data_IF_155316613416
#
_entry.id   IF_155316613416
#
_cell.length_a   1.000
_cell.length_b   1.000
_cell.length_c   1.000
_cell.angle_alpha   90.00
_cell.angle_beta   90.00
_cell.angle_gamma   90.00
#
_symmetry.space_group_name_H-M   'P 1'
#
loop_
_entity.id
_entity.type
_entity.pdbx_description
1 polymer ?
2 non-polymer ?
3 water ?
#
# COMPACT_ATOMS: atom_id res chain seq x y z
N UNK A 12 -15.08 27.44 6.46
CA UNK A 12 -14.70 26.06 6.01
C UNK A 12 -14.40 26.06 4.51
N UNK A 13 -15.25 26.74 3.74
CA UNK A 13 -15.02 26.81 2.30
C UNK A 13 -13.67 27.46 2.06
N UNK A 14 -13.29 28.33 2.98
CA UNK A 14 -12.01 29.03 2.91
C UNK A 14 -10.86 28.03 3.01
N UNK A 15 -10.91 27.16 4.00
CA UNK A 15 -9.86 26.15 4.20
C UNK A 15 -9.71 25.27 2.98
N UNK A 16 -10.84 24.93 2.37
CA UNK A 16 -10.82 24.12 1.17
C UNK A 16 -10.15 24.92 0.04
N UNK A 17 -10.38 26.23 0.02
CA UNK A 17 -9.78 27.09 -1.00
C UNK A 17 -8.27 27.07 -0.90
N UNK A 18 -7.74 27.28 0.29
CA UNK A 18 -6.30 27.29 0.49
C UNK A 18 -5.72 25.90 0.23
N UNK A 19 -6.52 24.88 0.51
CA UNK A 19 -6.07 23.53 0.31
C UNK A 19 -4.88 23.18 1.17
N UNK A 20 -4.25 22.08 0.81
CA UNK A 20 -3.09 21.54 1.51
C UNK A 20 -1.90 22.48 1.44
N UNK A 21 -1.14 22.59 2.54
CA UNK A 21 0.05 23.45 2.62
C UNK A 21 1.01 23.07 1.50
N UNK A 22 1.60 24.06 0.85
CA UNK A 22 2.52 23.79 -0.24
C UNK A 22 3.68 22.89 0.16
N UNK A 23 4.17 23.08 1.39
CA UNK A 23 5.29 22.31 1.91
C UNK A 23 5.01 20.80 1.94
N UNK A 24 3.74 20.44 2.07
CA UNK A 24 3.36 19.03 2.08
C UNK A 24 3.26 18.50 0.66
N UNK A 25 3.99 17.43 0.36
CA UNK A 25 3.95 16.87 -0.98
C UNK A 25 2.61 16.20 -1.20
N UNK A 26 2.26 15.95 -2.46
CA UNK A 26 1.01 15.31 -2.82
C UNK A 26 0.99 13.87 -2.31
N UNK A 27 2.16 13.25 -2.28
CA UNK A 27 2.28 11.86 -1.82
C UNK A 27 1.98 11.73 -0.32
N UNK A 28 2.62 12.55 0.51
CA UNK A 28 2.39 12.47 1.95
C UNK A 28 1.00 12.98 2.32
N UNK A 29 0.48 13.95 1.57
CA UNK A 29 -0.85 14.47 1.83
C UNK A 29 -1.84 13.36 1.60
N UNK A 30 -1.59 12.59 0.54
CA UNK A 30 -2.42 11.46 0.17
C UNK A 30 -2.40 10.45 1.32
N UNK A 31 -1.20 10.06 1.75
CA UNK A 31 -1.06 9.09 2.82
C UNK A 31 -1.71 9.58 4.11
N UNK A 32 -1.58 10.87 4.40
CA UNK A 32 -2.17 11.41 5.61
C UNK A 32 -3.69 11.29 5.56
N UNK A 33 -4.28 11.69 4.43
CA UNK A 33 -5.73 11.62 4.25
C UNK A 33 -6.24 10.18 4.31
N UNK A 34 -5.48 9.28 3.70
CA UNK A 34 -5.83 7.86 3.68
C UNK A 34 -5.79 7.27 5.09
N UNK A 35 -4.78 7.67 5.85
CA UNK A 35 -4.63 7.21 7.23
C UNK A 35 -5.76 7.73 8.09
N UNK A 36 -6.11 9.01 7.91
CA UNK A 36 -7.19 9.61 8.66
C UNK A 36 -8.47 8.82 8.41
N UNK A 37 -8.76 8.56 7.14
CA UNK A 37 -9.95 7.83 6.78
C UNK A 37 -9.90 6.41 7.32
N UNK A 38 -8.70 5.83 7.36
CA UNK A 38 -8.54 4.48 7.87
C UNK A 38 -8.97 4.41 9.32
N UNK A 39 -8.47 5.36 10.12
CA UNK A 39 -8.79 5.42 11.54
C UNK A 39 -10.24 5.81 11.80
N UNK A 40 -10.76 6.72 10.98
CA UNK A 40 -12.14 7.15 11.11
C UNK A 40 -13.06 5.95 10.88
N UNK A 41 -12.85 5.27 9.76
CA UNK A 41 -13.67 4.10 9.44
C UNK A 41 -13.48 2.97 10.44
N UNK A 42 -12.27 2.81 10.98
CA UNK A 42 -12.05 1.75 11.96
C UNK A 42 -12.91 2.00 13.20
N UNK A 43 -12.99 3.25 13.63
CA UNK A 43 -13.80 3.61 14.80
C UNK A 43 -15.28 3.40 14.52
N UNK A 44 -15.71 3.75 13.30
CA UNK A 44 -17.12 3.60 12.92
C UNK A 44 -17.51 2.13 12.97
N UNK A 45 -16.72 1.30 12.29
CA UNK A 45 -16.97 -0.14 12.25
C UNK A 45 -17.03 -0.71 13.66
N UNK A 46 -16.10 -0.32 14.51
CA UNK A 46 -16.07 -0.81 15.88
C UNK A 46 -17.33 -0.46 16.65
N UNK A 47 -17.86 0.73 16.42
CA UNK A 47 -19.08 1.18 17.08
C UNK A 47 -20.26 0.30 16.67
N UNK A 48 -20.33 0.01 15.37
CA UNK A 48 -21.40 -0.83 14.85
C UNK A 48 -21.24 -2.22 15.48
N UNK A 49 -20.01 -2.74 15.44
CA UNK A 49 -19.72 -4.07 15.98
C UNK A 49 -20.11 -4.19 17.46
N UNK A 50 -19.87 -3.13 18.22
CA UNK A 50 -20.22 -3.11 19.63
C UNK A 50 -21.74 -3.19 19.79
N UNK A 51 -22.45 -2.35 19.05
CA UNK A 51 -23.91 -2.29 19.09
C UNK A 51 -24.49 -3.65 18.71
N UNK A 52 -23.89 -4.28 17.72
CA UNK A 52 -24.34 -5.59 17.27
C UNK A 52 -24.14 -6.61 18.38
N UNK A 53 -22.99 -6.58 19.04
CA UNK A 53 -22.70 -7.51 20.12
C UNK A 53 -23.68 -7.31 21.27
N UNK A 54 -23.96 -6.05 21.60
CA UNK A 54 -24.88 -5.72 22.67
C UNK A 54 -26.29 -6.22 22.38
N UNK A 55 -26.72 -6.07 21.12
CA UNK A 55 -28.06 -6.52 20.72
C UNK A 55 -28.16 -8.03 20.86
N UNK A 56 -27.08 -8.72 20.49
CA UNK A 56 -27.07 -10.17 20.58
C UNK A 56 -27.31 -10.56 22.04
N UNK A 57 -26.61 -9.90 22.95
CA UNK A 57 -26.74 -10.19 24.37
C UNK A 57 -28.18 -10.03 24.87
N UNK A 58 -28.80 -8.92 24.52
CA UNK A 58 -30.16 -8.63 24.94
C UNK A 58 -31.22 -9.28 24.05
N UNK A 59 -30.77 -10.18 23.18
CA UNK A 59 -31.65 -10.88 22.27
C UNK A 59 -31.57 -12.38 22.51
N UNK A 60 -31.06 -12.76 23.67
CA UNK A 60 -30.90 -14.16 24.04
C UNK A 60 -32.20 -14.90 24.31
N UNK A 61 -33.18 -14.19 24.88
CA UNK A 61 -34.48 -14.79 25.22
C UNK A 61 -35.60 -14.48 24.22
N UNK A 62 -35.24 -14.01 23.02
CA UNK A 62 -36.25 -13.66 22.03
C UNK A 62 -36.63 -14.76 21.04
N UNK A 63 -37.70 -14.53 20.26
CA UNK A 63 -38.21 -15.46 19.25
C UNK A 63 -37.25 -15.55 18.07
N UNK A 64 -37.01 -16.78 17.59
CA UNK A 64 -36.14 -17.03 16.47
C UNK A 64 -36.26 -15.97 15.37
N UNK A 65 -37.47 -15.49 15.14
CA UNK A 65 -37.70 -14.49 14.10
C UNK A 65 -37.14 -13.12 14.43
N UNK A 66 -37.26 -12.69 15.67
CA UNK A 66 -36.76 -11.39 16.05
C UNK A 66 -35.22 -11.33 16.07
N UNK A 67 -34.59 -12.49 16.25
CA UNK A 67 -33.14 -12.54 16.26
C UNK A 67 -32.62 -12.38 14.83
N UNK A 68 -33.29 -13.03 13.88
CA UNK A 68 -32.89 -12.94 12.49
C UNK A 68 -33.03 -11.51 12.01
N UNK A 69 -34.15 -10.88 12.34
CA UNK A 69 -34.38 -9.50 11.94
C UNK A 69 -33.26 -8.62 12.45
N UNK A 70 -32.93 -8.81 13.73
CA UNK A 70 -31.89 -8.07 14.40
C UNK A 70 -30.55 -8.19 13.67
N UNK A 71 -30.25 -9.40 13.20
CA UNK A 71 -29.01 -9.65 12.47
C UNK A 71 -29.04 -8.96 11.12
N UNK A 72 -30.14 -9.13 10.38
CA UNK A 72 -30.29 -8.51 9.07
C UNK A 72 -30.14 -7.01 9.21
N UNK A 73 -30.44 -6.49 10.39
CA UNK A 73 -30.33 -5.07 10.62
C UNK A 73 -28.90 -4.57 10.65
N UNK A 74 -28.07 -5.15 11.51
CA UNK A 74 -26.67 -4.74 11.61
C UNK A 74 -25.89 -5.10 10.36
N UNK A 75 -26.23 -6.21 9.73
CA UNK A 75 -25.53 -6.59 8.52
C UNK A 75 -25.82 -5.57 7.41
N UNK A 76 -27.01 -4.98 7.46
CA UNK A 76 -27.43 -3.98 6.47
C UNK A 76 -26.71 -2.68 6.72
N UNK A 77 -26.48 -2.38 8.00
CA UNK A 77 -25.79 -1.17 8.38
C UNK A 77 -24.34 -1.29 7.92
N UNK A 78 -23.79 -2.50 8.01
CA UNK A 78 -22.41 -2.72 7.60
C UNK A 78 -22.26 -2.74 6.07
N UNK A 79 -23.27 -3.26 5.37
CA UNK A 79 -23.24 -3.29 3.91
C UNK A 79 -23.10 -1.84 3.42
N UNK A 80 -23.87 -0.95 4.04
CA UNK A 80 -23.84 0.46 3.69
C UNK A 80 -22.47 1.05 4.00
N UNK A 81 -21.97 0.76 5.20
CA UNK A 81 -20.67 1.26 5.63
C UNK A 81 -19.59 0.79 4.66
N UNK A 82 -19.66 -0.48 4.26
CA UNK A 82 -18.68 -1.02 3.32
C UNK A 82 -18.73 -0.25 2.01
N UNK A 83 -19.95 0.04 1.56
CA UNK A 83 -20.16 0.77 0.32
C UNK A 83 -19.54 2.15 0.42
N UNK A 84 -19.71 2.81 1.57
CA UNK A 84 -19.16 4.13 1.82
C UNK A 84 -17.63 4.10 1.88
N UNK A 85 -17.09 3.06 2.51
CA UNK A 85 -15.64 2.92 2.62
C UNK A 85 -15.06 2.66 1.24
N UNK A 86 -15.75 1.85 0.43
CA UNK A 86 -15.28 1.53 -0.91
C UNK A 86 -15.30 2.76 -1.85
N UNK A 87 -16.43 3.46 -1.91
CA UNK A 87 -16.54 4.62 -2.79
C UNK A 87 -15.57 5.73 -2.44
N UNK A 88 -15.35 5.89 -1.14
CA UNK A 88 -14.45 6.88 -0.59
C UNK A 88 -13.01 6.60 -1.02
N UNK A 89 -12.59 5.34 -0.92
CA UNK A 89 -11.23 4.97 -1.31
C UNK A 89 -11.03 5.22 -2.80
N UNK A 90 -12.04 4.87 -3.59
CA UNK A 90 -12.00 5.05 -5.03
C UNK A 90 -11.79 6.53 -5.37
N UNK A 91 -12.50 7.39 -4.66
CA UNK A 91 -12.40 8.84 -4.86
C UNK A 91 -10.99 9.34 -4.53
N UNK A 92 -10.44 8.87 -3.42
CA UNK A 92 -9.09 9.26 -2.98
C UNK A 92 -8.07 8.80 -4.01
N UNK A 93 -8.15 7.53 -4.38
CA UNK A 93 -7.24 6.95 -5.37
C UNK A 93 -7.26 7.74 -6.69
N UNK A 94 -8.46 8.01 -7.20
CA UNK A 94 -8.64 8.75 -8.46
C UNK A 94 -8.01 10.15 -8.37
N UNK A 95 -8.33 10.87 -7.31
CA UNK A 95 -7.80 12.21 -7.10
C UNK A 95 -6.28 12.17 -7.06
N UNK A 96 -5.73 11.19 -6.34
CA UNK A 96 -4.28 11.05 -6.21
C UNK A 96 -3.60 10.71 -7.54
N UNK A 97 -4.16 9.77 -8.28
CA UNK A 97 -3.61 9.35 -9.57
C UNK A 97 -3.60 10.47 -10.61
N UNK A 98 -4.69 11.21 -10.69
CA UNK A 98 -4.80 12.31 -11.64
C UNK A 98 -3.76 13.39 -11.32
N UNK A 99 -3.55 13.67 -10.04
CA UNK A 99 -2.57 14.68 -9.67
C UNK A 99 -1.15 14.23 -9.98
N UNK A 100 -0.86 12.95 -9.77
CA UNK A 100 0.46 12.40 -10.00
C UNK A 100 0.87 12.51 -11.47
N UNK A 101 -0.03 12.13 -12.36
CA UNK A 101 0.22 12.17 -13.79
C UNK A 101 0.36 13.61 -14.26
N UNK A 102 -0.51 14.50 -13.78
CA UNK A 102 -0.45 15.90 -14.15
C UNK A 102 0.89 16.52 -13.70
N UNK A 103 1.30 16.25 -12.48
CA UNK A 103 2.55 16.81 -12.00
C UNK A 103 3.76 16.32 -12.80
N UNK A 104 3.70 15.08 -13.29
CA UNK A 104 4.78 14.54 -14.08
C UNK A 104 4.81 15.22 -15.44
N UNK A 105 3.63 15.46 -16.02
CA UNK A 105 3.55 16.14 -17.30
C UNK A 105 4.09 17.56 -17.17
N UNK A 106 3.67 18.26 -16.12
CA UNK A 106 4.11 19.63 -15.88
C UNK A 106 5.62 19.71 -15.74
N UNK A 107 6.18 18.88 -14.87
CA UNK A 107 7.63 18.90 -14.65
C UNK A 107 8.43 18.59 -15.91
N UNK A 108 7.89 17.73 -16.77
CA UNK A 108 8.59 17.38 -18.00
C UNK A 108 8.63 18.60 -18.93
N UNK A 109 7.48 19.26 -19.06
CA UNK A 109 7.37 20.46 -19.90
C UNK A 109 8.27 21.56 -19.38
N UNK A 110 8.40 21.63 -18.06
CA UNK A 110 9.24 22.63 -17.45
C UNK A 110 10.69 22.35 -17.77
N UNK A 111 11.10 21.10 -17.58
CA UNK A 111 12.47 20.67 -17.86
C UNK A 111 12.80 20.85 -19.35
N UNK A 112 11.82 20.58 -20.21
CA UNK A 112 12.02 20.74 -21.64
C UNK A 112 12.32 22.22 -21.93
N UNK A 113 11.51 23.12 -21.38
CA UNK A 113 11.77 24.55 -21.58
C UNK A 113 13.14 24.91 -21.03
N UNK A 114 13.46 24.37 -19.85
CA UNK A 114 14.75 24.63 -19.24
C UNK A 114 15.93 24.23 -20.11
N UNK A 115 15.81 23.06 -20.74
CA UNK A 115 16.83 22.53 -21.64
C UNK A 115 16.96 23.41 -22.88
N UNK A 116 15.82 23.73 -23.48
CA UNK A 116 15.78 24.56 -24.66
C UNK A 116 16.46 25.92 -24.40
N UNK A 117 16.08 26.55 -23.28
CA UNK A 117 16.64 27.85 -22.92
C UNK A 117 18.17 27.84 -22.80
N UNK A 118 18.73 26.82 -22.17
CA UNK A 118 20.18 26.70 -22.01
C UNK A 118 20.85 26.60 -23.38
N UNK A 119 20.17 25.98 -24.34
CA UNK A 119 20.69 25.80 -25.69
C UNK A 119 20.64 27.08 -26.49
N UNK A 120 19.64 27.91 -26.22
CA UNK A 120 19.46 29.16 -26.93
C UNK A 120 20.14 30.36 -26.26
N UNK A 121 20.86 30.12 -25.18
CA UNK A 121 21.55 31.21 -24.47
C UNK A 121 22.53 31.88 -25.44
N UNK A 122 22.71 33.20 -25.32
CA UNK A 122 23.63 33.93 -26.20
C UNK A 122 24.86 33.05 -26.33
N UNK A 123 25.72 32.98 -25.29
CA UNK A 123 26.84 32.07 -25.54
C UNK A 123 26.44 30.77 -24.83
N UNK A 124 25.94 29.76 -25.58
CA UNK A 124 25.55 28.50 -24.93
C UNK A 124 26.63 28.02 -23.97
N UNK A 125 26.29 27.86 -22.69
CA UNK A 125 27.27 27.41 -21.70
C UNK A 125 27.13 25.92 -21.42
N UNK A 126 28.11 25.16 -21.87
CA UNK A 126 28.15 23.71 -21.70
C UNK A 126 27.55 23.17 -20.40
N UNK A 127 28.16 23.51 -19.27
CA UNK A 127 27.71 23.05 -17.94
C UNK A 127 26.21 23.22 -17.67
N UNK A 128 25.69 24.40 -17.95
CA UNK A 128 24.28 24.68 -17.73
C UNK A 128 23.43 23.79 -18.62
N UNK A 129 23.82 23.62 -19.88
CA UNK A 129 23.08 22.78 -20.81
C UNK A 129 23.05 21.33 -20.30
N UNK A 130 24.18 20.85 -19.81
CA UNK A 130 24.28 19.48 -19.30
C UNK A 130 23.29 19.23 -18.17
N UNK A 131 23.30 20.12 -17.19
CA UNK A 131 22.40 19.98 -16.05
C UNK A 131 20.93 20.00 -16.49
N UNK A 132 20.61 20.89 -17.42
CA UNK A 132 19.24 20.99 -17.92
C UNK A 132 18.87 19.71 -18.65
N UNK A 133 19.76 19.25 -19.53
CA UNK A 133 19.53 18.02 -20.28
C UNK A 133 19.31 16.87 -19.31
N UNK A 134 20.12 16.84 -18.25
CA UNK A 134 20.01 15.81 -17.23
C UNK A 134 18.61 15.86 -16.57
N UNK A 135 18.19 17.07 -16.21
CA UNK A 135 16.88 17.28 -15.58
C UNK A 135 15.74 16.79 -16.49
N UNK A 136 15.82 17.13 -17.77
CA UNK A 136 14.81 16.71 -18.74
C UNK A 136 14.73 15.18 -18.83
N UNK A 137 15.88 14.55 -19.12
CA UNK A 137 15.92 13.09 -19.21
C UNK A 137 15.34 12.45 -17.94
N UNK A 138 15.65 13.03 -16.79
CA UNK A 138 15.15 12.52 -15.52
C UNK A 138 13.63 12.66 -15.48
N UNK A 139 13.14 13.74 -16.06
CA UNK A 139 11.71 13.98 -16.08
C UNK A 139 11.02 12.94 -16.97
N UNK A 140 11.59 12.65 -18.14
CA UNK A 140 11.01 11.66 -19.05
C UNK A 140 11.05 10.26 -18.41
N UNK A 141 12.14 9.99 -17.71
CA UNK A 141 12.35 8.72 -17.03
C UNK A 141 11.32 8.51 -15.91
N UNK A 142 10.92 9.61 -15.28
CA UNK A 142 9.92 9.55 -14.21
C UNK A 142 8.60 9.09 -14.81
N UNK A 143 8.30 9.53 -16.03
CA UNK A 143 7.04 9.14 -16.67
C UNK A 143 7.10 7.69 -17.14
N UNK A 144 8.29 7.29 -17.60
CA UNK A 144 8.53 5.93 -18.05
C UNK A 144 8.37 4.99 -16.84
N UNK A 145 9.00 5.36 -15.73
CA UNK A 145 8.90 4.58 -14.51
C UNK A 145 7.47 4.57 -13.98
N UNK A 146 6.72 5.65 -14.23
CA UNK A 146 5.34 5.68 -13.76
C UNK A 146 4.48 4.72 -14.60
N UNK A 147 4.78 4.65 -15.89
CA UNK A 147 4.04 3.76 -16.79
C UNK A 147 4.36 2.31 -16.42
N UNK A 148 5.65 2.01 -16.30
CA UNK A 148 6.07 0.66 -15.95
C UNK A 148 5.45 0.23 -14.63
N UNK A 149 5.65 1.03 -13.59
CA UNK A 149 5.12 0.74 -12.26
C UNK A 149 3.61 0.52 -12.22
N UNK A 150 2.86 1.30 -13.00
CA UNK A 150 1.40 1.18 -13.01
C UNK A 150 1.01 -0.19 -13.56
N UNK A 151 1.62 -0.56 -14.67
CA UNK A 151 1.38 -1.86 -15.30
C UNK A 151 1.81 -2.94 -14.30
N UNK A 152 2.96 -2.72 -13.68
CA UNK A 152 3.49 -3.66 -12.70
C UNK A 152 2.52 -3.83 -11.54
N UNK A 153 1.93 -2.72 -11.09
CA UNK A 153 0.99 -2.75 -9.98
C UNK A 153 -0.32 -3.46 -10.34
N UNK A 154 -0.85 -3.18 -11.53
CA UNK A 154 -2.09 -3.79 -11.96
C UNK A 154 -1.95 -5.29 -12.17
N UNK A 155 -0.73 -5.74 -12.45
CA UNK A 155 -0.46 -7.16 -12.67
C UNK A 155 -0.41 -7.87 -11.33
N UNK A 156 0.25 -7.25 -10.37
CA UNK A 156 0.40 -7.80 -9.02
C UNK A 156 -0.91 -7.94 -8.27
N UNK A 157 -1.90 -7.10 -8.59
CA UNK A 157 -3.17 -7.17 -7.88
C UNK A 157 -4.42 -7.33 -8.74
N UNK A 158 -4.25 -7.52 -10.05
CA UNK A 158 -5.41 -7.69 -10.93
C UNK A 158 -4.94 -8.08 -12.33
N UNK A 159 -4.47 -9.34 -12.47
CA UNK A 159 -3.97 -9.96 -13.69
C UNK A 159 -4.86 -9.87 -14.93
N UNK A 160 -6.15 -10.16 -14.76
CA UNK A 160 -7.08 -10.11 -15.88
C UNK A 160 -7.06 -8.73 -16.52
N UNK A 161 -6.82 -7.71 -15.72
CA UNK A 161 -6.80 -6.33 -16.21
C UNK A 161 -5.46 -5.93 -16.82
N UNK A 162 -4.37 -6.50 -16.33
CA UNK A 162 -3.06 -6.16 -16.87
C UNK A 162 -2.99 -6.51 -18.35
N UNK A 163 -3.57 -7.65 -18.70
CA UNK A 163 -3.57 -8.13 -20.08
C UNK A 163 -4.14 -7.13 -21.06
N UNK A 164 -5.17 -6.40 -20.63
CA UNK A 164 -5.82 -5.38 -21.46
C UNK A 164 -4.96 -4.12 -21.58
N UNK A 165 -3.95 -4.01 -20.73
CA UNK A 165 -3.03 -2.86 -20.71
C UNK A 165 -1.82 -3.01 -21.62
N UNK A 166 -1.46 -4.25 -21.95
CA UNK A 166 -0.28 -4.52 -22.76
C UNK A 166 0.04 -3.54 -23.88
N UNK A 167 -0.81 -3.48 -24.89
CA UNK A 167 -0.60 -2.58 -26.02
C UNK A 167 -0.42 -1.12 -25.61
N UNK A 168 -1.32 -0.63 -24.75
CA UNK A 168 -1.23 0.75 -24.29
C UNK A 168 0.14 1.04 -23.70
N UNK A 169 0.60 0.18 -22.80
CA UNK A 169 1.90 0.35 -22.16
C UNK A 169 2.98 0.38 -23.23
N UNK A 170 2.93 -0.63 -24.10
CA UNK A 170 3.87 -0.78 -25.20
C UNK A 170 3.93 0.50 -26.03
N UNK A 171 2.76 0.96 -26.47
CA UNK A 171 2.65 2.16 -27.28
C UNK A 171 3.20 3.39 -26.54
N UNK A 172 2.76 3.59 -25.30
CA UNK A 172 3.18 4.73 -24.49
C UNK A 172 4.70 4.81 -24.28
N UNK A 173 5.33 3.69 -23.92
CA UNK A 173 6.78 3.71 -23.69
C UNK A 173 7.49 4.09 -24.99
N UNK A 174 6.96 3.68 -26.13
CA UNK A 174 7.58 4.04 -27.39
C UNK A 174 7.39 5.53 -27.64
N UNK A 175 6.22 6.05 -27.26
CA UNK A 175 5.98 7.47 -27.40
C UNK A 175 7.03 8.24 -26.61
N UNK A 176 7.28 7.81 -25.37
CA UNK A 176 8.29 8.47 -24.54
C UNK A 176 9.69 8.43 -25.15
N UNK A 177 10.12 7.25 -25.60
CA UNK A 177 11.45 7.09 -26.17
C UNK A 177 11.65 7.98 -27.38
N UNK A 178 10.63 8.06 -28.22
CA UNK A 178 10.70 8.89 -29.41
C UNK A 178 10.85 10.37 -28.98
N UNK A 179 10.02 10.81 -28.02
CA UNK A 179 10.10 12.20 -27.55
C UNK A 179 11.52 12.54 -27.14
N UNK A 180 12.12 11.67 -26.32
CA UNK A 180 13.49 11.89 -25.87
C UNK A 180 14.46 12.03 -27.04
N UNK A 181 14.26 11.21 -28.08
CA UNK A 181 15.14 11.30 -29.24
C UNK A 181 14.93 12.63 -29.94
N UNK A 182 13.68 13.00 -30.18
CA UNK A 182 13.37 14.28 -30.81
C UNK A 182 13.98 15.46 -30.06
N UNK A 183 13.98 15.38 -28.73
CA UNK A 183 14.51 16.46 -27.90
C UNK A 183 16.02 16.57 -27.99
N UNK A 184 16.70 15.44 -28.00
CA UNK A 184 18.15 15.44 -28.12
C UNK A 184 18.50 16.08 -29.46
N UNK A 185 17.64 15.90 -30.44
CA UNK A 185 17.87 16.49 -31.75
C UNK A 185 17.94 18.01 -31.71
N UNK A 186 17.42 18.62 -30.65
CA UNK A 186 17.45 20.07 -30.54
C UNK A 186 18.92 20.50 -30.46
N UNK A 187 19.77 19.56 -30.03
CA UNK A 187 21.20 19.78 -29.92
C UNK A 187 21.81 19.90 -31.31
N UNK A 188 21.35 19.05 -32.23
CA UNK A 188 21.84 19.06 -33.60
C UNK A 188 21.92 20.47 -34.17
N UNK A 189 20.96 21.31 -33.82
CA UNK A 189 20.92 22.69 -34.29
C UNK A 189 22.05 23.53 -33.66
N UNK A 190 23.09 22.84 -33.20
CA UNK A 190 24.25 23.46 -32.58
C UNK A 190 25.41 22.47 -32.69
N UNK A 191 25.98 22.32 -33.90
CA UNK A 191 27.09 21.40 -34.17
C UNK A 191 28.25 21.53 -33.20
N UNK A 192 28.81 22.73 -33.12
CA UNK A 192 29.94 23.01 -32.23
C UNK A 192 29.58 22.69 -30.78
N UNK A 193 28.37 23.08 -30.36
CA UNK A 193 27.92 22.82 -28.99
C UNK A 193 27.78 21.31 -28.78
N UNK A 194 27.14 20.66 -29.75
CA UNK A 194 26.94 19.22 -29.69
C UNK A 194 28.29 18.52 -29.71
N UNK A 195 29.28 19.16 -30.31
CA UNK A 195 30.62 18.62 -30.39
C UNK A 195 31.28 18.61 -29.00
N UNK A 196 31.53 19.81 -28.47
CA UNK A 196 32.17 19.93 -27.16
C UNK A 196 31.44 19.13 -26.08
N UNK A 197 30.11 19.04 -26.22
CA UNK A 197 29.29 18.32 -25.25
C UNK A 197 29.06 16.85 -25.62
N UNK A 198 29.60 16.46 -26.77
CA UNK A 198 29.45 15.09 -27.28
C UNK A 198 29.71 13.98 -26.26
N UNK A 199 30.82 14.05 -25.51
CA UNK A 199 31.14 13.03 -24.52
C UNK A 199 30.14 12.90 -23.37
N UNK A 200 29.90 14.01 -22.69
CA UNK A 200 28.96 14.03 -21.56
C UNK A 200 27.60 13.44 -21.92
N UNK A 201 27.03 13.89 -23.03
CA UNK A 201 25.73 13.39 -23.48
C UNK A 201 25.76 11.89 -23.70
N UNK A 202 26.94 11.38 -24.02
CA UNK A 202 27.12 9.94 -24.27
C UNK A 202 27.13 9.15 -22.96
N UNK A 203 27.97 9.55 -22.00
CA UNK A 203 28.04 8.88 -20.72
C UNK A 203 26.67 8.94 -20.05
N UNK A 204 25.91 9.96 -20.43
CA UNK A 204 24.57 10.21 -19.90
C UNK A 204 23.56 9.15 -20.35
N UNK A 205 23.26 9.14 -21.65
CA UNK A 205 22.30 8.23 -22.26
C UNK A 205 22.06 6.93 -21.48
N UNK A 206 23.12 6.33 -20.96
CA UNK A 206 23.02 5.09 -20.21
C UNK A 206 22.00 5.19 -19.07
N UNK B 12 24.76 -18.85 -0.22
CA UNK B 12 23.34 -18.67 -0.64
C UNK B 12 22.38 -19.23 0.40
N UNK B 13 22.35 -20.56 0.52
CA UNK B 13 21.49 -21.21 1.50
C UNK B 13 21.86 -20.77 2.91
N UNK B 14 23.11 -20.38 3.09
CA UNK B 14 23.61 -19.93 4.39
C UNK B 14 23.10 -18.53 4.69
N UNK B 15 23.05 -17.67 3.68
CA UNK B 15 22.56 -16.30 3.88
C UNK B 15 21.07 -16.37 4.24
N UNK B 16 20.35 -17.30 3.62
CA UNK B 16 18.94 -17.49 3.87
C UNK B 16 18.74 -17.95 5.32
N UNK B 17 19.58 -18.89 5.76
CA UNK B 17 19.51 -19.38 7.14
C UNK B 17 19.61 -18.22 8.13
N UNK B 18 20.64 -17.39 7.98
CA UNK B 18 20.80 -16.26 8.88
C UNK B 18 19.67 -15.25 8.72
N UNK B 19 19.02 -15.25 7.57
CA UNK B 19 17.92 -14.33 7.33
C UNK B 19 18.35 -12.88 7.55
N UNK B 20 17.38 -11.99 7.70
CA UNK B 20 17.65 -10.57 7.91
C UNK B 20 18.21 -10.29 9.29
N UNK B 21 19.06 -9.25 9.40
CA UNK B 21 19.66 -8.85 10.67
C UNK B 21 18.62 -8.25 11.60
N UNK B 22 18.73 -8.55 12.89
CA UNK B 22 17.78 -8.04 13.87
C UNK B 22 17.65 -6.53 13.88
N UNK B 23 18.61 -5.84 13.27
CA UNK B 23 18.57 -4.38 13.19
C UNK B 23 17.40 -3.93 12.32
N UNK B 24 16.95 -4.81 11.44
CA UNK B 24 15.86 -4.52 10.53
C UNK B 24 14.51 -5.11 10.95
N UNK B 25 13.52 -4.26 11.16
CA UNK B 25 12.19 -4.73 11.55
C UNK B 25 11.51 -5.47 10.41
N UNK B 26 10.49 -6.26 10.76
CA UNK B 26 9.70 -7.00 9.79
C UNK B 26 9.08 -6.02 8.78
N UNK B 27 8.53 -4.94 9.31
CA UNK B 27 7.90 -3.92 8.46
C UNK B 27 8.84 -3.33 7.41
N UNK B 28 10.00 -2.84 7.85
CA UNK B 28 10.94 -2.24 6.91
C UNK B 28 11.55 -3.29 5.99
N UNK B 29 11.74 -4.49 6.52
CA UNK B 29 12.30 -5.58 5.74
C UNK B 29 11.31 -5.99 4.66
N UNK B 30 10.01 -5.90 4.98
CA UNK B 30 8.95 -6.23 4.05
C UNK B 30 8.86 -5.15 2.97
N UNK B 31 8.91 -3.88 3.38
CA UNK B 31 8.82 -2.78 2.43
C UNK B 31 10.01 -2.79 1.47
N UNK B 32 11.20 -3.00 2.03
CA UNK B 32 12.44 -3.04 1.25
C UNK B 32 12.42 -4.18 0.23
N UNK B 33 11.89 -5.33 0.63
CA UNK B 33 11.80 -6.48 -0.26
C UNK B 33 10.79 -6.15 -1.37
N UNK B 34 9.69 -5.53 -0.95
CA UNK B 34 8.63 -5.14 -1.86
C UNK B 34 9.15 -4.17 -2.92
N UNK B 35 9.95 -3.19 -2.49
CA UNK B 35 10.51 -2.20 -3.41
C UNK B 35 11.52 -2.84 -4.37
N UNK B 36 12.34 -3.76 -3.85
CA UNK B 36 13.34 -4.46 -4.65
C UNK B 36 12.67 -5.24 -5.77
N UNK B 37 11.57 -5.90 -5.45
CA UNK B 37 10.84 -6.66 -6.44
C UNK B 37 10.16 -5.74 -7.46
N UNK B 38 9.68 -4.59 -7.01
CA UNK B 38 9.03 -3.63 -7.90
C UNK B 38 10.03 -3.15 -8.95
N UNK B 39 11.22 -2.80 -8.49
CA UNK B 39 12.27 -2.32 -9.37
C UNK B 39 12.73 -3.41 -10.33
N UNK B 40 12.87 -4.63 -9.81
CA UNK B 40 13.29 -5.76 -10.63
C UNK B 40 12.26 -6.01 -11.75
N UNK B 41 10.98 -6.06 -11.38
CA UNK B 41 9.94 -6.32 -12.37
C UNK B 41 9.77 -5.21 -13.38
N UNK B 42 9.99 -3.96 -12.95
CA UNK B 42 9.91 -2.82 -13.83
C UNK B 42 10.99 -2.95 -14.90
N UNK B 43 12.19 -3.35 -14.49
CA UNK B 43 13.30 -3.53 -15.43
C UNK B 43 12.99 -4.63 -16.43
N UNK B 44 12.52 -5.76 -15.91
CA UNK B 44 12.19 -6.91 -16.75
C UNK B 44 11.15 -6.49 -17.77
N UNK B 45 10.13 -5.77 -17.32
CA UNK B 45 9.09 -5.33 -18.23
C UNK B 45 9.63 -4.40 -19.31
N UNK B 46 10.43 -3.41 -18.92
CA UNK B 46 10.96 -2.48 -19.88
C UNK B 46 11.81 -3.20 -20.95
N UNK B 47 12.61 -4.18 -20.54
CA UNK B 47 13.42 -4.93 -21.51
C UNK B 47 12.54 -5.64 -22.53
N UNK B 48 11.46 -6.27 -22.07
CA UNK B 48 10.57 -6.97 -22.99
C UNK B 48 9.91 -5.97 -23.93
N UNK B 49 9.40 -4.87 -23.36
CA UNK B 49 8.74 -3.85 -24.16
C UNK B 49 9.64 -3.29 -25.27
N UNK B 50 10.92 -3.13 -24.98
CA UNK B 50 11.87 -2.62 -25.95
C UNK B 50 12.10 -3.67 -27.05
N UNK B 51 12.32 -4.93 -26.66
CA UNK B 51 12.51 -6.01 -27.64
C UNK B 51 11.31 -6.03 -28.58
N UNK B 52 10.12 -5.95 -28.01
CA UNK B 52 8.88 -5.96 -28.77
C UNK B 52 8.82 -4.76 -29.71
N UNK B 53 9.36 -3.62 -29.27
CA UNK B 53 9.37 -2.42 -30.11
C UNK B 53 10.33 -2.64 -31.28
N UNK B 54 11.52 -3.18 -31.00
CA UNK B 54 12.51 -3.46 -32.04
C UNK B 54 11.95 -4.46 -33.05
N UNK B 55 11.25 -5.47 -32.54
CA UNK B 55 10.65 -6.49 -33.41
C UNK B 55 9.63 -5.86 -34.36
N UNK B 56 8.79 -4.96 -33.84
CA UNK B 56 7.78 -4.29 -34.65
C UNK B 56 8.39 -3.46 -35.78
N UNK B 57 9.53 -2.84 -35.52
CA UNK B 57 10.22 -2.03 -36.52
C UNK B 57 10.70 -2.91 -37.68
N UNK B 58 11.31 -4.04 -37.33
CA UNK B 58 11.85 -5.00 -38.31
C UNK B 58 10.79 -5.77 -39.06
N UNK B 59 9.72 -6.14 -38.36
CA UNK B 59 8.65 -6.95 -38.91
C UNK B 59 7.73 -6.33 -39.98
N UNK B 60 7.74 -5.01 -40.11
CA UNK B 60 6.86 -4.36 -41.09
C UNK B 60 6.77 -5.07 -42.44
N UNK B 61 7.91 -5.51 -42.96
CA UNK B 61 7.92 -6.17 -44.27
C UNK B 61 7.98 -7.69 -44.20
N UNK B 62 7.09 -8.27 -43.40
CA UNK B 62 7.04 -9.72 -43.27
C UNK B 62 5.59 -10.15 -43.46
N UNK B 63 5.36 -11.43 -43.82
CA UNK B 63 4.01 -11.94 -44.02
C UNK B 63 3.09 -11.81 -42.79
N UNK B 64 1.80 -11.63 -43.06
CA UNK B 64 0.79 -11.48 -42.03
C UNK B 64 0.85 -12.55 -40.94
N UNK B 65 0.96 -13.81 -41.35
CA UNK B 65 1.03 -14.92 -40.40
C UNK B 65 2.25 -14.82 -39.50
N UNK B 66 3.32 -14.22 -40.02
CA UNK B 66 4.55 -14.05 -39.26
C UNK B 66 4.42 -12.92 -38.25
N UNK B 67 3.80 -11.82 -38.67
CA UNK B 67 3.63 -10.68 -37.78
C UNK B 67 2.73 -11.08 -36.60
N UNK B 68 1.72 -11.90 -36.88
CA UNK B 68 0.80 -12.34 -35.84
C UNK B 68 1.53 -13.23 -34.85
N UNK B 69 2.38 -14.11 -35.38
CA UNK B 69 3.16 -15.01 -34.54
C UNK B 69 4.08 -14.19 -33.65
N UNK B 70 4.69 -13.17 -34.23
CA UNK B 70 5.60 -12.29 -33.51
C UNK B 70 4.85 -11.59 -32.37
N UNK B 71 3.67 -11.08 -32.66
CA UNK B 71 2.87 -10.42 -31.65
C UNK B 71 2.58 -11.42 -30.52
N UNK B 72 2.17 -12.62 -30.91
CA UNK B 72 1.84 -13.69 -29.96
C UNK B 72 3.04 -13.97 -29.06
N UNK B 73 4.21 -14.02 -29.66
CA UNK B 73 5.44 -14.27 -28.91
C UNK B 73 5.64 -13.27 -27.75
N UNK B 74 5.49 -11.98 -28.00
CA UNK B 74 5.68 -10.99 -26.95
C UNK B 74 4.52 -10.92 -25.96
N UNK B 75 3.30 -11.11 -26.45
CA UNK B 75 2.10 -11.09 -25.60
C UNK B 75 2.24 -12.26 -24.62
N UNK B 76 2.78 -13.37 -25.12
CA UNK B 76 2.96 -14.57 -24.33
C UNK B 76 4.04 -14.39 -23.27
N UNK B 77 5.10 -13.66 -23.60
CA UNK B 77 6.15 -13.42 -22.64
C UNK B 77 5.64 -12.50 -21.54
N UNK B 78 4.86 -11.49 -21.91
CA UNK B 78 4.32 -10.56 -20.91
C UNK B 78 3.33 -11.27 -19.97
N UNK B 79 2.49 -12.15 -20.51
CA UNK B 79 1.52 -12.89 -19.70
C UNK B 79 2.24 -13.71 -18.64
N UNK B 80 3.32 -14.38 -19.05
CA UNK B 80 4.10 -15.19 -18.13
C UNK B 80 4.66 -14.26 -17.05
N UNK B 81 5.10 -13.08 -17.49
CA UNK B 81 5.67 -12.10 -16.57
C UNK B 81 4.60 -11.58 -15.62
N UNK B 82 3.40 -11.36 -16.15
CA UNK B 82 2.30 -10.89 -15.32
C UNK B 82 1.98 -11.89 -14.20
N UNK B 83 1.97 -13.18 -14.56
CA UNK B 83 1.69 -14.24 -13.60
C UNK B 83 2.80 -14.35 -12.55
N UNK B 84 4.04 -14.10 -12.94
CA UNK B 84 5.14 -14.16 -11.98
C UNK B 84 5.06 -13.00 -10.99
N UNK B 85 4.75 -11.80 -11.48
CA UNK B 85 4.63 -10.60 -10.64
C UNK B 85 3.50 -10.75 -9.62
N UNK B 86 2.39 -11.32 -10.08
CA UNK B 86 1.22 -11.55 -9.25
C UNK B 86 1.48 -12.66 -8.22
N UNK B 87 2.07 -13.76 -8.66
CA UNK B 87 2.34 -14.84 -7.72
C UNK B 87 3.32 -14.39 -6.65
N UNK B 88 4.31 -13.63 -7.09
CA UNK B 88 5.36 -13.09 -6.23
C UNK B 88 4.80 -12.11 -5.17
N UNK B 89 3.88 -11.25 -5.60
CA UNK B 89 3.28 -10.27 -4.70
C UNK B 89 2.47 -10.99 -3.62
N UNK B 90 1.72 -12.00 -4.06
CA UNK B 90 0.88 -12.78 -3.18
C UNK B 90 1.72 -13.47 -2.10
N UNK B 91 2.86 -14.04 -2.49
CA UNK B 91 3.73 -14.71 -1.53
C UNK B 91 4.28 -13.69 -0.53
N UNK B 92 4.71 -12.54 -1.05
CA UNK B 92 5.24 -11.48 -0.22
C UNK B 92 4.17 -11.04 0.80
N UNK B 93 2.95 -10.86 0.32
CA UNK B 93 1.83 -10.43 1.17
C UNK B 93 1.47 -11.44 2.28
N UNK B 94 1.36 -12.72 1.91
CA UNK B 94 1.04 -13.77 2.86
C UNK B 94 2.15 -13.94 3.89
N UNK B 95 3.40 -13.85 3.45
CA UNK B 95 4.51 -13.98 4.39
C UNK B 95 4.45 -12.85 5.42
N UNK B 96 4.25 -11.62 4.95
CA UNK B 96 4.17 -10.49 5.86
C UNK B 96 3.00 -10.60 6.84
N UNK B 97 1.81 -10.91 6.34
CA UNK B 97 0.61 -11.03 7.17
C UNK B 97 0.71 -12.14 8.21
N UNK B 98 1.40 -13.22 7.85
CA UNK B 98 1.59 -14.34 8.75
C UNK B 98 2.50 -13.92 9.88
N UNK B 99 3.58 -13.22 9.54
CA UNK B 99 4.51 -12.77 10.56
C UNK B 99 3.88 -11.71 11.48
N UNK B 100 3.06 -10.83 10.90
CA UNK B 100 2.42 -9.77 11.67
C UNK B 100 1.50 -10.33 12.74
N UNK B 101 0.66 -11.29 12.38
CA UNK B 101 -0.27 -11.90 13.32
C UNK B 101 0.46 -12.75 14.36
N UNK B 102 1.49 -13.47 13.92
CA UNK B 102 2.27 -14.34 14.79
C UNK B 102 2.88 -13.55 15.92
N UNK B 103 3.43 -12.38 15.59
CA UNK B 103 4.03 -11.55 16.61
C UNK B 103 2.96 -11.01 17.58
N UNK B 104 1.77 -10.70 17.05
CA UNK B 104 0.70 -10.17 17.89
C UNK B 104 0.26 -11.25 18.89
N UNK B 105 0.22 -12.49 18.45
CA UNK B 105 -0.14 -13.58 19.34
C UNK B 105 0.95 -13.78 20.39
N UNK B 106 2.21 -13.77 19.95
CA UNK B 106 3.34 -13.95 20.86
C UNK B 106 3.33 -12.87 21.93
N UNK B 107 3.07 -11.63 21.53
CA UNK B 107 3.06 -10.55 22.49
C UNK B 107 1.92 -10.70 23.50
N UNK B 108 0.77 -11.19 23.06
CA UNK B 108 -0.36 -11.37 23.96
C UNK B 108 0.01 -12.43 24.98
N UNK B 109 0.53 -13.56 24.51
CA UNK B 109 0.90 -14.67 25.38
C UNK B 109 1.98 -14.32 26.37
N UNK B 110 2.99 -13.57 25.93
CA UNK B 110 4.06 -13.18 26.83
C UNK B 110 3.49 -12.22 27.88
N UNK B 111 2.61 -11.33 27.46
CA UNK B 111 2.02 -10.38 28.39
C UNK B 111 1.13 -11.10 29.40
N UNK B 112 0.46 -12.17 28.96
CA UNK B 112 -0.41 -12.94 29.83
C UNK B 112 0.39 -13.63 30.92
N UNK B 113 1.53 -14.18 30.54
CA UNK B 113 2.38 -14.87 31.51
C UNK B 113 2.85 -13.86 32.56
N UNK B 114 3.10 -12.63 32.13
CA UNK B 114 3.56 -11.60 33.04
C UNK B 114 2.48 -11.18 34.01
N UNK B 115 1.24 -11.11 33.52
CA UNK B 115 0.13 -10.72 34.36
C UNK B 115 -0.09 -11.82 35.39
N UNK B 116 0.05 -13.05 34.93
CA UNK B 116 -0.12 -14.22 35.77
C UNK B 116 0.94 -14.23 36.85
N UNK B 117 2.18 -13.91 36.48
CA UNK B 117 3.27 -13.88 37.44
C UNK B 117 3.01 -12.84 38.54
N UNK B 118 2.70 -11.60 38.14
CA UNK B 118 2.43 -10.52 39.07
C UNK B 118 1.28 -10.82 40.05
N UNK B 119 0.34 -11.66 39.64
CA UNK B 119 -0.80 -12.04 40.48
C UNK B 119 -0.41 -13.18 41.42
N UNK B 120 0.60 -13.96 41.05
CA UNK B 120 1.02 -15.08 41.87
C UNK B 120 2.29 -14.79 42.67
N UNK B 121 2.62 -13.51 42.81
CA UNK B 121 3.82 -13.12 43.57
C UNK B 121 3.60 -13.39 45.05
N UNK B 122 4.67 -13.80 45.76
CA UNK B 122 4.57 -14.10 47.19
C UNK B 122 3.59 -13.09 47.79
N UNK B 123 3.92 -11.78 47.75
CA UNK B 123 2.96 -10.82 48.30
C UNK B 123 2.62 -9.88 47.12
N UNK B 124 1.54 -10.18 46.38
CA UNK B 124 1.09 -9.38 45.23
C UNK B 124 1.21 -7.86 45.37
N UNK B 125 1.98 -7.26 44.47
CA UNK B 125 2.20 -5.82 44.47
C UNK B 125 1.29 -5.14 43.46
N UNK B 126 0.38 -4.32 43.97
CA UNK B 126 -0.59 -3.62 43.14
C UNK B 126 0.01 -2.92 41.92
N UNK B 127 1.21 -2.38 42.09
CA UNK B 127 1.89 -1.67 41.01
C UNK B 127 2.32 -2.62 39.91
N UNK B 128 2.99 -3.70 40.29
CA UNK B 128 3.47 -4.69 39.35
C UNK B 128 2.28 -5.34 38.61
N UNK B 129 1.21 -5.61 39.34
CA UNK B 129 0.03 -6.22 38.75
C UNK B 129 -0.65 -5.26 37.78
N UNK B 130 -0.79 -4.00 38.18
CA UNK B 130 -1.42 -3.02 37.31
C UNK B 130 -0.64 -2.84 36.01
N UNK B 131 0.67 -2.79 36.09
CA UNK B 131 1.51 -2.63 34.90
C UNK B 131 1.46 -3.85 33.98
N UNK B 132 1.49 -5.05 34.56
CA UNK B 132 1.44 -6.25 33.74
C UNK B 132 0.09 -6.38 33.06
N UNK B 133 -0.96 -5.90 33.71
CA UNK B 133 -2.32 -5.97 33.15
C UNK B 133 -2.43 -4.96 32.01
N UNK B 134 -1.85 -3.79 32.21
CA UNK B 134 -1.86 -2.74 31.20
C UNK B 134 -1.24 -3.31 29.94
N UNK B 135 -0.09 -3.95 30.10
CA UNK B 135 0.61 -4.56 28.96
C UNK B 135 -0.28 -5.60 28.26
N UNK B 136 -0.96 -6.42 29.06
CA UNK B 136 -1.84 -7.43 28.49
C UNK B 136 -2.97 -6.77 27.71
N UNK B 137 -3.65 -5.82 28.35
CA UNK B 137 -4.75 -5.15 27.69
C UNK B 137 -4.30 -4.41 26.42
N UNK B 138 -3.05 -3.95 26.38
CA UNK B 138 -2.59 -3.27 25.17
C UNK B 138 -2.33 -4.29 24.08
N UNK B 139 -1.92 -5.49 24.44
CA UNK B 139 -1.69 -6.51 23.43
C UNK B 139 -3.04 -6.90 22.81
N UNK B 140 -4.09 -7.01 23.63
CA UNK B 140 -5.42 -7.36 23.12
C UNK B 140 -5.95 -6.26 22.22
N UNK B 141 -5.72 -5.01 22.63
CA UNK B 141 -6.13 -3.85 21.86
C UNK B 141 -5.48 -3.92 20.44
N UNK B 142 -4.18 -4.23 20.39
CA UNK B 142 -3.48 -4.33 19.11
C UNK B 142 -4.16 -5.37 18.21
N UNK B 143 -4.61 -6.49 18.77
CA UNK B 143 -5.27 -7.48 17.93
C UNK B 143 -6.63 -6.96 17.47
N UNK B 144 -7.32 -6.21 18.34
CA UNK B 144 -8.61 -5.63 17.98
C UNK B 144 -8.42 -4.69 16.79
N UNK B 145 -7.46 -3.79 16.91
CA UNK B 145 -7.16 -2.85 15.84
C UNK B 145 -6.75 -3.60 14.57
N UNK B 146 -5.94 -4.64 14.73
CA UNK B 146 -5.51 -5.41 13.57
C UNK B 146 -6.75 -5.97 12.88
N UNK B 147 -7.66 -6.53 13.66
CA UNK B 147 -8.90 -7.10 13.14
C UNK B 147 -9.75 -6.03 12.43
N UNK B 148 -9.96 -4.89 13.07
CA UNK B 148 -10.75 -3.81 12.47
C UNK B 148 -10.07 -3.29 11.19
N UNK B 149 -8.78 -2.99 11.27
CA UNK B 149 -8.04 -2.50 10.12
C UNK B 149 -8.08 -3.44 8.90
N UNK B 150 -7.96 -4.75 9.13
CA UNK B 150 -7.98 -5.71 8.03
C UNK B 150 -9.31 -5.68 7.30
N UNK B 151 -10.40 -5.64 8.07
CA UNK B 151 -11.75 -5.59 7.52
C UNK B 151 -11.96 -4.28 6.76
N UNK B 152 -11.53 -3.18 7.37
CA UNK B 152 -11.65 -1.87 6.75
C UNK B 152 -10.90 -1.87 5.42
N UNK B 153 -9.74 -2.52 5.42
CA UNK B 153 -8.92 -2.62 4.22
C UNK B 153 -9.64 -3.37 3.10
N UNK B 154 -10.17 -4.55 3.42
CA UNK B 154 -10.88 -5.34 2.42
C UNK B 154 -12.09 -4.57 1.88
N UNK B 155 -12.78 -3.82 2.73
CA UNK B 155 -13.95 -3.07 2.29
C UNK B 155 -13.52 -1.92 1.35
N UNK B 156 -12.32 -1.41 1.59
CA UNK B 156 -11.80 -0.31 0.78
C UNK B 156 -11.44 -0.72 -0.64
N UNK B 157 -10.85 -1.91 -0.80
CA UNK B 157 -10.44 -2.36 -2.13
C UNK B 157 -11.25 -3.51 -2.72
N UNK B 158 -12.03 -4.20 -1.89
CA UNK B 158 -12.81 -5.33 -2.40
C UNK B 158 -14.09 -5.52 -1.58
N UNK B 159 -15.15 -4.77 -1.92
CA UNK B 159 -16.46 -4.81 -1.25
C UNK B 159 -17.09 -6.19 -1.15
N UNK B 160 -17.00 -6.99 -2.21
CA UNK B 160 -17.59 -8.33 -2.23
C UNK B 160 -17.01 -9.21 -1.14
N UNK B 161 -15.69 -9.22 -1.04
CA UNK B 161 -15.02 -10.01 -0.02
C UNK B 161 -15.32 -9.49 1.38
N UNK B 162 -15.55 -8.19 1.51
CA UNK B 162 -15.85 -7.57 2.80
C UNK B 162 -17.15 -8.11 3.39
N UNK B 163 -18.16 -8.27 2.55
CA UNK B 163 -19.47 -8.77 2.99
C UNK B 163 -19.37 -10.20 3.52
N UNK B 164 -18.43 -10.97 2.98
CA UNK B 164 -18.24 -12.36 3.35
C UNK B 164 -17.58 -12.54 4.72
N UNK B 165 -16.62 -11.67 5.05
CA UNK B 165 -15.91 -11.79 6.32
C UNK B 165 -16.63 -11.07 7.47
N UNK B 166 -17.65 -10.29 7.13
CA UNK B 166 -18.42 -9.52 8.10
C UNK B 166 -18.75 -10.25 9.41
N UNK B 167 -19.49 -11.37 9.30
CA UNK B 167 -19.86 -12.15 10.49
C UNK B 167 -18.62 -12.67 11.23
N UNK B 168 -17.60 -13.06 10.47
CA UNK B 168 -16.36 -13.56 11.04
C UNK B 168 -15.64 -12.49 11.87
N UNK B 169 -15.66 -11.23 11.40
CA UNK B 169 -15.02 -10.13 12.09
C UNK B 169 -15.75 -9.87 13.42
N UNK B 170 -17.08 -9.81 13.32
CA UNK B 170 -17.97 -9.60 14.46
C UNK B 170 -17.69 -10.63 15.56
N UNK B 171 -17.53 -11.89 15.16
CA UNK B 171 -17.26 -13.00 16.08
C UNK B 171 -15.86 -12.90 16.67
N UNK B 172 -14.90 -12.60 15.82
CA UNK B 172 -13.51 -12.47 16.26
C UNK B 172 -13.41 -11.39 17.32
N UNK B 173 -14.06 -10.25 17.09
CA UNK B 173 -14.02 -9.14 18.05
C UNK B 173 -14.62 -9.57 19.39
N UNK B 174 -15.65 -10.43 19.36
CA UNK B 174 -16.27 -10.92 20.59
C UNK B 174 -15.33 -11.88 21.30
N UNK B 175 -14.57 -12.64 20.52
CA UNK B 175 -13.62 -13.58 21.06
C UNK B 175 -12.53 -12.85 21.82
N UNK B 176 -12.08 -11.72 21.27
CA UNK B 176 -11.05 -10.91 21.91
C UNK B 176 -11.60 -10.35 23.23
N UNK B 177 -12.84 -9.85 23.19
CA UNK B 177 -13.49 -9.25 24.35
C UNK B 177 -13.69 -10.26 25.49
N UNK B 178 -14.04 -11.49 25.15
CA UNK B 178 -14.24 -12.51 26.17
C UNK B 178 -12.93 -12.90 26.82
N UNK B 179 -11.84 -12.87 26.04
CA UNK B 179 -10.51 -13.19 26.58
C UNK B 179 -10.15 -12.13 27.61
N UNK B 180 -10.40 -10.87 27.28
CA UNK B 180 -10.11 -9.77 28.19
C UNK B 180 -10.93 -9.94 29.48
N UNK B 181 -12.19 -10.35 29.35
CA UNK B 181 -13.03 -10.57 30.53
C UNK B 181 -12.49 -11.76 31.31
N UNK B 182 -12.10 -12.82 30.62
CA UNK B 182 -11.58 -13.99 31.32
C UNK B 182 -10.26 -13.69 32.01
N UNK B 183 -9.42 -12.91 31.36
CA UNK B 183 -8.14 -12.55 31.93
C UNK B 183 -8.33 -11.64 33.14
N UNK B 184 -9.29 -10.73 33.06
CA UNK B 184 -9.57 -9.83 34.16
C UNK B 184 -10.13 -10.61 35.35
N UNK B 185 -10.82 -11.72 35.04
CA UNK B 185 -11.40 -12.54 36.09
C UNK B 185 -10.30 -13.14 36.95
N UNK B 186 -9.08 -13.13 36.44
CA UNK B 186 -7.95 -13.65 37.18
C UNK B 186 -7.67 -12.71 38.36
N UNK B 187 -8.00 -11.44 38.15
CA UNK B 187 -7.79 -10.42 39.16
C UNK B 187 -8.89 -10.43 40.23
N UNK B 188 -10.06 -10.97 39.88
CA UNK B 188 -11.17 -11.04 40.82
C UNK B 188 -10.98 -12.17 41.82
N UNK B 189 -9.97 -13.00 41.60
CA UNK B 189 -9.69 -14.11 42.51
C UNK B 189 -8.99 -13.53 43.75
N UNK B 190 -8.80 -12.22 43.74
CA UNK B 190 -8.17 -11.49 44.84
C UNK B 190 -9.01 -10.24 45.05
N UNK B 191 -10.13 -10.38 45.78
CA UNK B 191 -11.06 -9.29 46.07
C UNK B 191 -10.39 -7.97 46.47
N UNK B 192 -9.52 -8.03 47.47
CA UNK B 192 -8.83 -6.83 47.94
C UNK B 192 -8.06 -6.13 46.83
N UNK B 193 -7.20 -6.89 46.13
CA UNK B 193 -6.42 -6.33 45.05
C UNK B 193 -7.34 -5.76 43.98
N UNK B 194 -8.36 -6.52 43.62
CA UNK B 194 -9.32 -6.10 42.60
C UNK B 194 -10.01 -4.81 42.96
N UNK B 195 -10.54 -4.74 44.17
CA UNK B 195 -11.22 -3.54 44.62
C UNK B 195 -10.27 -2.34 44.59
N UNK B 196 -9.02 -2.58 44.93
CA UNK B 196 -8.01 -1.52 44.97
C UNK B 196 -7.66 -0.93 43.60
N UNK B 197 -7.51 -1.81 42.61
CA UNK B 197 -7.15 -1.37 41.26
C UNK B 197 -8.32 -1.10 40.33
N UNK B 198 -9.53 -1.41 40.79
CA UNK B 198 -10.74 -1.22 40.00
C UNK B 198 -10.80 0.14 39.27
N UNK B 199 -10.76 1.26 40.02
CA UNK B 199 -10.82 2.59 39.39
C UNK B 199 -9.80 2.85 38.28
N UNK B 200 -8.59 2.31 38.44
CA UNK B 200 -7.54 2.49 37.44
C UNK B 200 -7.75 1.57 36.25
N UNK B 201 -8.18 0.34 36.52
CA UNK B 201 -8.44 -0.62 35.46
C UNK B 201 -9.58 -0.10 34.60
N UNK B 202 -10.58 0.48 35.25
CA UNK B 202 -11.73 1.02 34.53
C UNK B 202 -11.21 2.05 33.54
N UNK B 203 -10.20 2.80 33.95
CA UNK B 203 -9.61 3.82 33.08
C UNK B 203 -8.94 3.16 31.89
N UNK B 204 -8.27 2.04 32.13
CA UNK B 204 -7.58 1.31 31.07
C UNK B 204 -8.56 0.74 30.04
N UNK B 205 -9.60 0.07 30.53
CA UNK B 205 -10.61 -0.54 29.67
C UNK B 205 -11.42 0.50 28.92
N UNK B 206 -11.58 1.67 29.52
CA UNK B 206 -12.35 2.75 28.92
C UNK B 206 -11.59 3.39 27.76
N UNK B 207 -10.28 3.49 27.91
CA UNK B 207 -9.44 4.10 26.87
C UNK B 207 -9.18 3.10 25.75
X LIG C 1 10.39 7.60 -9.16
X LIG C 1 9.99 7.07 -10.48
X LIG C 1 11.22 8.81 -9.35
X LIG C 1 9.18 7.94 -8.39
X LIG C 1 11.17 6.58 -8.44
X LIG D 1 -1.23 -0.32 15.61
X LIG D 1 -2.62 -0.82 15.49
X LIG D 1 -0.89 -0.20 17.05
X LIG D 1 -0.31 -1.26 14.97
X LIG D 1 -1.13 1.00 14.97
#
# INVERSE_FOLDING_TARGET
GSHMTPTPRPTDGVDIYFGMPGEISEHEGFLRAKMDLEERRMRQINEVMREWAMADNQSKNLPKADRQALNEHFQSILQTLEEQVSGERQRLVETHATRVIALINDQRRAALEGFLAALQADPPQAERVLLALRRYLRAEQKEQRHTLRHYQHVAAVDPEKAQQMRFQVHTHLQVIEERVNQSLGLLDQNPHLAQELRPQIQELLHSEHLGPSE
GSHMTPTPRPTDGVDIYFGMPGEISEHEGFLRAKMDLEERRMRQINEVMREWAMADNQSKNLPKADRQALNEHFQSILQTLEEQVSGERQRLVETHATRVIALINDQRRAALEGFLAALQADPPQAERVLLALRRYLRAEQKEQRHTLRHYQHVAAVDPEKAQQMRFQVHTHLQVIEERVNQSLGLLDQNPHLAQELRPQIQELLHSEHLGPSE
SO4 S O1 O2 O3 O4
SO4 S O1 O2 O3 O4
#
